data_IF_627754343459
#
_entry.id   IF_627754343459
#
_cell.length_a   1.000
_cell.length_b   1.000
_cell.length_c   1.000
_cell.angle_alpha   90.00
_cell.angle_beta   90.00
_cell.angle_gamma   90.00
#
_symmetry.space_group_name_H-M   'P 1'
#
loop_
_entity.id
_entity.type
_entity.pdbx_description
1 polymer ?
#
# COMPACT_ATOMS: atom_id res chain seq x y z
N UNK A 1 -35.05 46.73 9.52
CA UNK A 1 -35.64 45.69 9.94
C UNK A 1 -35.67 44.40 8.94
N UNK A 2 -34.53 43.65 9.21
CA UNK A 2 -34.45 42.68 8.03
C UNK A 2 -35.49 41.83 7.66
N UNK A 3 -35.85 41.01 6.45
CA UNK A 3 -36.41 39.52 6.48
C UNK A 3 -35.82 38.83 6.82
N UNK A 4 -35.61 37.17 7.01
CA UNK A 4 -35.26 36.14 7.76
C UNK A 4 -34.30 35.59 6.34
N UNK A 5 -33.33 34.83 6.38
CA UNK A 5 -32.39 33.91 6.21
C UNK A 5 -33.13 33.04 5.22
N UNK A 6 -32.34 32.99 3.60
CA UNK A 6 -32.33 31.65 2.82
C UNK A 6 -31.32 31.14 2.77
N UNK A 7 -31.44 30.48 4.25
CA UNK A 7 -30.18 29.34 3.92
C UNK A 7 -30.21 28.35 2.95
N UNK A 8 -29.83 28.98 1.35
CA UNK A 8 -29.69 28.47 0.19
C UNK A 8 -28.76 27.04 0.26
N UNK A 9 -28.99 26.02 -0.23
CA UNK A 9 -28.68 24.89 -0.16
C UNK A 9 -26.99 24.32 -0.69
N UNK A 10 -26.75 25.57 -1.25
CA UNK A 10 -25.20 26.12 -1.95
C UNK A 10 -24.50 25.65 -1.56
N UNK A 11 -23.54 25.89 -0.18
CA UNK A 11 -22.63 25.30 0.66
C UNK A 11 -22.15 23.81 0.51
N UNK A 12 -23.79 23.18 0.69
CA UNK A 12 -23.51 21.44 0.53
C UNK A 12 -23.29 21.27 -0.77
N UNK A 13 -23.66 22.06 -2.25
CA UNK A 13 -23.62 21.65 -3.38
C UNK A 13 -22.62 21.62 -3.82
N UNK A 14 -21.75 23.12 -3.18
CA UNK A 14 -20.29 23.48 -3.55
C UNK A 14 -19.37 22.22 -3.13
N UNK A 15 -19.55 21.83 -1.12
CA UNK A 15 -18.60 20.92 -1.00
C UNK A 15 -19.00 19.56 -2.07
N UNK A 16 -19.94 19.36 -2.42
CA UNK A 16 -20.00 18.19 -2.66
C UNK A 16 -19.86 18.04 -4.38
N UNK A 17 -19.56 19.34 -4.95
CA UNK A 17 -18.73 19.29 -6.29
C UNK A 17 -17.56 19.30 -6.31
N UNK A 18 -16.78 20.07 -5.53
CA UNK A 18 -15.46 20.02 -5.00
C UNK A 18 -14.99 18.34 -4.53
N UNK A 19 -15.92 17.98 -3.32
CA UNK A 19 -15.48 16.73 -3.06
C UNK A 19 -15.77 15.54 -4.29
N UNK A 20 -16.61 15.78 -5.26
CA UNK A 20 -17.18 15.16 -6.36
C UNK A 20 -15.73 15.11 -7.22
N UNK A 21 -15.57 16.41 -7.49
CA UNK A 21 -14.12 16.43 -8.56
C UNK A 21 -12.99 16.25 -8.13
N UNK A 22 -12.50 16.15 -6.84
CA UNK A 22 -11.33 15.74 -6.00
C UNK A 22 -11.56 14.03 -6.57
N UNK A 23 -12.77 13.32 -6.17
CA UNK A 23 -13.12 12.21 -6.15
C UNK A 23 -12.68 11.29 -7.98
N UNK A 24 -13.47 12.38 -8.52
CA UNK A 24 -13.60 12.08 -10.40
C UNK A 24 -11.80 12.40 -10.70
N UNK A 25 -11.54 13.30 -10.31
CA UNK A 25 -10.14 13.83 -10.02
C UNK A 25 -9.00 12.74 -10.50
N UNK A 26 -9.47 11.82 -9.03
CA UNK A 26 -8.20 10.82 -8.52
C UNK A 26 -8.71 9.30 -8.69
N UNK A 27 -9.90 9.45 -9.45
CA UNK A 27 -10.07 7.75 -10.30
C UNK A 27 -8.94 7.53 -11.13
N UNK A 28 -7.76 7.42 -10.76
CA UNK A 28 -6.62 6.94 -11.49
C UNK A 28 -7.13 5.75 -12.10
N UNK A 29 -7.93 5.87 -13.59
CA UNK A 29 -8.00 4.61 -14.74
C UNK A 29 -6.87 5.49 -16.00
N UNK A 30 -6.62 4.25 -16.55
CA UNK A 30 -6.64 4.78 -18.27
C UNK A 30 -7.22 5.25 -18.98
N UNK A 31 -7.54 6.22 -19.66
CA UNK A 31 -8.57 6.83 -20.48
C UNK A 31 -9.85 7.91 -20.03
N UNK A 32 -9.93 8.52 -19.03
CA UNK A 32 -10.46 9.17 -18.86
C UNK A 32 -10.19 10.72 -18.83
N UNK A 33 -9.90 11.14 -19.82
CA UNK A 33 -9.64 12.77 -20.23
C UNK A 33 -11.58 13.37 -20.54
N UNK A 34 -12.25 12.52 -20.68
CA UNK A 34 -13.28 13.21 -20.50
C UNK A 34 -14.14 13.23 -19.13
N UNK A 35 -14.05 12.34 -18.38
CA UNK A 35 -14.09 12.54 -16.81
C UNK A 35 -13.89 13.89 -15.96
N UNK A 36 -12.38 14.21 -16.44
CA UNK A 36 -11.71 15.53 -16.25
C UNK A 36 -12.14 16.73 -16.88
N UNK A 37 -12.66 16.44 -18.12
CA UNK A 37 -13.29 17.39 -19.00
C UNK A 37 -14.73 18.04 -18.06
N UNK A 38 -15.63 17.04 -17.83
CA UNK A 38 -16.80 16.66 -17.32
C UNK A 38 -16.87 17.45 -15.91
N UNK A 39 -15.54 17.43 -15.19
CA UNK A 39 -15.57 17.55 -13.83
C UNK A 39 -15.20 19.30 -14.06
N UNK A 40 -14.63 19.86 -14.92
CA UNK A 40 -14.20 21.03 -15.20
C UNK A 40 -15.82 21.81 -15.93
N UNK A 41 -16.03 21.31 -16.45
CA UNK A 41 -16.98 22.12 -17.02
C UNK A 41 -18.41 22.33 -15.80
N UNK A 42 -18.53 21.19 -15.22
CA UNK A 42 -19.42 20.98 -13.80
C UNK A 42 -18.25 22.25 -12.75
N UNK A 43 -16.97 22.75 -12.39
CA UNK A 43 -16.67 23.79 -11.88
C UNK A 43 -17.00 25.11 -12.68
N UNK A 44 -17.08 25.02 -13.78
CA UNK A 44 -16.89 26.24 -15.03
C UNK A 44 -18.47 26.66 -14.88
N UNK A 45 -19.39 25.91 -14.97
CA UNK A 45 -20.89 26.18 -14.58
C UNK A 45 -20.58 26.33 -13.55
N UNK A 46 -20.62 26.25 -12.26
CA UNK A 46 -20.76 26.56 -10.96
C UNK A 46 -20.44 27.95 -10.71
N UNK A 47 -18.88 28.11 -11.41
CA UNK A 47 -18.49 29.70 -11.70
C UNK A 47 -19.66 30.54 -12.03
N UNK A 48 -20.03 30.44 -13.33
CA UNK A 48 -21.16 30.79 -13.82
C UNK A 48 -22.53 31.03 -13.05
N UNK A 49 -22.84 30.58 -12.27
CA UNK A 49 -23.76 30.48 -11.53
C UNK A 49 -23.93 31.45 -10.33
N UNK A 50 -22.83 31.76 -9.46
CA UNK A 50 -22.48 32.55 -8.69
C UNK A 50 -21.89 33.87 -8.97
N UNK A 51 -21.93 34.53 -10.31
CA UNK A 51 -21.43 36.37 -10.55
C UNK A 51 -20.01 35.95 -10.00
N UNK A 52 -19.50 35.27 -10.29
CA UNK A 52 -18.19 35.64 -9.43
C UNK A 52 -16.53 36.40 -10.68
N UNK A 53 -16.46 37.52 -9.89
CA UNK A 53 -16.01 38.47 -10.73
C UNK A 53 -15.05 38.30 -11.92
N UNK A 54 -14.30 38.31 -12.85
CA UNK A 54 -13.80 37.94 -14.06
C UNK A 54 -12.60 37.41 -13.87
N UNK A 55 -12.24 37.92 -13.23
CA UNK A 55 -10.66 37.78 -12.50
C UNK A 55 -10.52 36.60 -11.88
N UNK A 56 -11.51 36.55 -10.79
CA UNK A 56 -11.91 35.15 -10.32
C UNK A 56 -11.83 33.52 -10.76
N UNK A 57 -12.59 34.42 -12.09
CA UNK A 57 -12.74 32.87 -13.22
C UNK A 57 -11.84 32.81 -13.70
N UNK A 58 -11.01 33.54 -14.14
CA UNK A 58 -10.26 33.28 -15.08
C UNK A 58 -8.74 32.85 -14.18
N UNK A 59 -8.80 32.89 -12.93
CA UNK A 59 -7.83 32.27 -11.85
C UNK A 59 -8.29 31.12 -11.74
N UNK A 60 -9.60 30.61 -11.28
CA UNK A 60 -10.06 29.30 -11.33
C UNK A 60 -9.68 28.38 -12.59
N UNK A 61 -9.83 28.99 -13.31
CA UNK A 61 -9.42 28.55 -15.33
C UNK A 61 -8.20 28.17 -15.32
N UNK A 62 -7.03 29.11 -15.30
CA UNK A 62 -5.64 29.14 -14.95
C UNK A 62 -5.23 28.23 -13.52
N UNK A 63 -5.60 28.03 -12.44
CA UNK A 63 -5.31 27.15 -11.77
C UNK A 63 -6.12 25.60 -12.52
N UNK A 64 -6.64 26.02 -12.65
CA UNK A 64 -7.84 24.48 -13.56
C UNK A 64 -7.17 23.95 -14.62
N UNK A 65 -6.26 24.84 -15.59
CA UNK A 65 -5.22 24.22 -16.34
C UNK A 65 -4.30 24.18 -16.34
N UNK A 66 -3.61 24.37 -15.18
CA UNK A 66 -2.77 24.16 -14.20
C UNK A 66 -2.23 22.72 -13.97
N UNK A 67 -3.22 22.48 -13.08
CA UNK A 67 -3.52 21.17 -12.78
C UNK A 67 -3.69 20.23 -13.35
N UNK A 68 -4.56 20.18 -14.73
CA UNK A 68 -4.77 19.73 -16.07
C UNK A 68 -3.47 19.07 -16.41
N UNK A 69 -2.66 20.06 -16.68
CA UNK A 69 -1.38 20.00 -17.16
C UNK A 69 -0.32 19.08 -16.45
N UNK A 70 -0.49 19.33 -15.16
CA UNK A 70 0.88 18.83 -13.81
C UNK A 70 -0.28 17.25 -14.28
N UNK A 71 -1.52 17.11 -14.45
CA UNK A 71 -2.52 15.74 -14.73
C UNK A 71 -1.95 15.10 -15.39
N UNK A 72 -1.94 15.41 -16.61
CA UNK A 72 -1.75 14.85 -17.70
C UNK A 72 -0.60 14.43 -18.50
N UNK A 73 0.85 15.11 -17.61
CA UNK A 73 2.33 14.67 -17.79
C UNK A 73 2.58 13.41 -17.46
N UNK A 74 1.51 12.58 -16.61
CA UNK A 74 2.05 11.59 -15.93
C UNK A 74 1.56 10.35 -16.88
N UNK A 75 1.22 10.15 -17.82
CA UNK A 75 0.16 9.13 -18.96
C UNK A 75 1.93 8.66 -19.76
N UNK A 76 2.95 9.56 -19.96
CA UNK A 76 3.67 8.80 -20.83
C UNK A 76 4.79 7.34 -19.91
N UNK A 77 4.21 6.32 -20.74
CA UNK A 77 5.25 5.57 -20.34
C UNK A 77 6.34 5.01 -20.91
N UNK A 78 7.71 4.91 -20.19
CA UNK A 78 8.91 4.39 -20.83
C UNK A 78 9.10 3.29 -21.28
N UNK A 79 9.70 3.34 -22.54
CA UNK A 79 10.22 2.02 -23.22
C UNK A 79 10.75 0.54 -21.92
N UNK A 80 10.31 -0.59 -22.22
CA UNK A 80 10.41 -1.83 -21.35
C UNK A 80 11.53 -2.21 -21.45
N UNK A 81 11.84 -2.34 -22.77
CA UNK A 81 13.24 -2.99 -23.25
C UNK A 81 14.86 -2.70 -22.73
N UNK A 82 15.34 -3.63 -21.82
CA UNK A 82 16.40 -4.14 -21.59
C UNK A 82 16.16 -3.49 -19.53
N UNK A 83 15.39 -3.37 -19.16
CA UNK A 83 14.84 -2.74 -18.07
C UNK A 83 14.65 -4.22 -17.02
N UNK A 84 15.63 -4.02 -16.24
CA UNK A 84 15.65 -5.06 -14.97
C UNK A 84 14.94 -4.95 -14.17
N UNK A 85 13.83 -5.53 -13.02
CA UNK A 85 13.08 -5.43 -11.96
C UNK A 85 13.40 -6.57 -11.21
N UNK A 86 13.66 -5.92 -9.48
CA UNK A 86 13.70 -6.91 -8.79
C UNK A 86 12.54 -6.84 -8.13
N UNK A 87 11.81 -7.84 -7.93
CA UNK A 87 10.41 -8.38 -6.72
C UNK A 87 10.84 -9.02 -5.93
N UNK A 88 10.81 -8.76 -4.83
CA UNK A 88 11.01 -9.56 -3.39
C UNK A 88 9.65 -9.89 -2.90
N UNK A 89 9.85 -11.25 -2.48
CA UNK A 89 8.17 -12.07 -1.69
C UNK A 89 7.34 -12.57 -3.05
N UNK A 90 8.42 -12.69 -4.11
CA UNK A 90 7.35 -13.24 -5.26
C UNK A 90 6.67 -14.61 -5.09
N UNK A 91 6.76 -15.28 -4.02
CA UNK A 91 6.42 -16.55 -3.63
C UNK A 91 4.96 -16.92 -3.70
N UNK A 92 4.32 -15.75 -3.43
CA UNK A 92 2.20 -15.56 -3.85
C UNK A 92 1.68 -14.28 -3.87
N UNK A 93 0.72 -14.13 -3.78
CA UNK A 93 0.28 -12.76 -3.97
C UNK A 93 0.29 -11.48 -4.51
N UNK A 94 0.54 -10.19 -4.56
CA UNK A 94 0.88 -9.43 -5.27
C UNK A 94 2.37 -9.43 -5.90
N UNK A 95 3.49 -9.82 -5.20
CA UNK A 95 5.15 -10.22 -5.89
C UNK A 95 4.43 -11.34 -7.02
N UNK A 96 4.09 -12.28 -6.41
CA UNK A 96 4.17 -13.51 -7.56
C UNK A 96 3.33 -13.05 -8.79
N UNK A 97 2.53 -12.42 -8.65
CA UNK A 97 1.31 -11.53 -9.37
C UNK A 97 2.35 -10.70 -10.79
N UNK A 98 2.64 -9.67 -9.99
CA UNK A 98 3.35 -8.82 -10.59
C UNK A 98 4.78 -9.44 -11.51
N UNK A 99 5.37 -10.64 -10.79
CA UNK A 99 6.61 -10.85 -11.28
C UNK A 99 6.44 -11.48 -12.63
N UNK A 100 5.15 -11.82 -12.79
CA UNK A 100 4.49 -12.90 -13.86
C UNK A 100 3.90 -11.93 -14.71
N UNK A 101 3.47 -10.77 -14.41
CA UNK A 101 3.02 -9.41 -15.07
C UNK A 101 3.67 -8.81 -15.72
N UNK A 102 4.87 -8.14 -15.07
CA UNK A 102 6.23 -7.56 -15.53
C UNK A 102 6.67 -8.37 -16.95
N UNK A 103 7.11 -9.86 -16.59
CA UNK A 103 7.78 -10.56 -17.45
C UNK A 103 6.77 -10.54 -19.18
N UNK A 104 5.82 -10.58 -18.66
CA UNK A 104 4.91 -10.96 -20.20
C UNK A 104 5.27 -9.18 -21.04
N UNK A 105 4.98 -8.29 -20.12
CA UNK A 105 5.31 -6.63 -20.52
C UNK A 105 6.72 -7.03 -21.13
N UNK A 106 7.66 -7.51 -21.18
CA UNK A 106 9.23 -7.71 -21.99
C UNK A 106 10.44 -7.00 -20.68
N UNK A 107 9.95 -7.75 -19.42
CA UNK A 107 11.04 -6.99 -18.63
C UNK A 107 12.02 -7.91 -18.09
N UNK A 108 13.17 -7.73 -17.61
CA UNK A 108 13.94 -8.93 -17.29
C UNK A 108 13.41 -8.61 -15.56
N UNK A 109 12.98 -9.94 -14.75
CA UNK A 109 12.25 -9.90 -14.17
C UNK A 109 13.09 -11.04 -12.96
N UNK A 110 13.88 -10.57 -11.77
CA UNK A 110 14.28 -11.41 -10.80
C UNK A 110 13.49 -11.20 -9.40
N UNK A 111 12.66 -12.17 -9.53
CA UNK A 111 11.95 -12.69 -8.45
C UNK A 111 12.34 -13.40 -7.25
N UNK A 112 12.93 -12.35 -6.41
CA UNK A 112 13.31 -12.77 -5.04
C UNK A 112 12.28 -13.59 -4.19
N UNK A 113 12.35 -14.68 -3.60
CA UNK A 113 11.47 -15.71 -3.47
C UNK A 113 12.10 -16.03 -2.15
N UNK A 114 10.96 -16.40 -0.80
CA UNK A 114 11.96 -16.93 0.70
C UNK A 114 12.28 -18.29 0.20
N UNK A 115 11.18 -19.05 -0.55
CA UNK A 115 12.11 -20.67 -1.17
C UNK A 115 11.66 -20.97 -2.21
N UNK A 116 13.26 -21.15 -2.71
CA UNK A 116 13.27 -21.03 -4.04
C UNK A 116 13.14 -22.86 -4.83
N UNK A 117 12.71 -23.89 -3.95
CA UNK A 117 12.06 -25.09 -4.27
C UNK A 117 10.65 -24.89 -3.91
N UNK A 118 10.12 -23.57 -3.39
CA UNK A 118 8.97 -23.70 -3.02
C UNK A 118 7.54 -23.73 -4.46
N UNK A 119 6.34 -24.26 -4.02
CA UNK A 119 5.54 -24.21 -5.09
C UNK A 119 5.24 -22.74 -6.49
N UNK A 120 5.66 -22.03 -5.02
CA UNK A 120 5.43 -20.55 -6.16
C UNK A 120 6.52 -20.02 -6.94
N UNK A 121 7.95 -20.08 -6.69
CA UNK A 121 9.13 -20.36 -7.72
C UNK A 121 9.04 -21.50 -8.59
N UNK A 122 8.60 -22.35 -8.25
CA UNK A 122 8.14 -23.60 -9.35
C UNK A 122 7.49 -23.16 -10.63
N UNK A 123 5.67 -22.52 -9.97
CA UNK A 123 5.21 -22.03 -11.05
C UNK A 123 6.21 -20.91 -12.00
N UNK A 124 6.86 -20.19 -10.89
CA UNK A 124 6.98 -18.64 -12.16
C UNK A 124 8.10 -19.35 -13.18
N UNK A 125 9.07 -20.30 -12.75
CA UNK A 125 9.86 -20.74 -13.42
C UNK A 125 8.89 -21.80 -14.82
N UNK A 126 7.77 -22.57 -14.61
CA UNK A 126 7.26 -22.86 -15.48
C UNK A 126 6.13 -22.11 -16.82
N UNK A 127 5.99 -21.30 -16.02
CA UNK A 127 4.76 -20.27 -16.55
C UNK A 127 5.72 -18.78 -17.28
N UNK A 128 6.56 -18.16 -16.74
CA UNK A 128 7.35 -16.93 -17.33
C UNK A 128 8.47 -17.49 -18.27
N UNK A 129 8.66 -16.81 -19.15
CA UNK A 129 9.86 -16.42 -20.24
C UNK A 129 11.24 -16.81 -19.54
N UNK A 130 12.41 -16.82 -19.86
CA UNK A 130 14.01 -16.92 -19.81
C UNK A 130 14.43 -15.63 -18.96
N UNK A 131 13.88 -14.41 -19.75
CA UNK A 131 13.67 -13.28 -18.58
C UNK A 131 13.55 -13.14 -17.34
N UNK A 132 12.58 -14.00 -16.66
CA UNK A 132 12.00 -14.27 -15.19
C UNK A 132 13.04 -15.36 -14.74
N UNK A 133 14.00 -14.90 -13.81
CA UNK A 133 14.84 -15.72 -12.87
C UNK A 133 14.91 -15.37 -11.47
N UNK A 134 14.22 -16.81 -10.43
CA UNK A 134 14.34 -16.96 -9.45
C UNK A 134 15.32 -16.99 -8.55
N UNK A 135 15.32 -16.01 -8.11
CA UNK A 135 16.65 -15.68 -6.52
C UNK A 135 16.05 -16.20 -5.16
N UNK A 136 16.49 -17.41 -4.61
CA UNK A 136 16.69 -17.28 -3.13
C UNK A 136 17.07 -15.99 -1.86
N UNK A 137 15.61 -15.49 -2.08
CA UNK A 137 15.66 -14.17 -1.13
C UNK A 137 15.28 -14.20 -0.01
N UNK A 138 15.81 -14.44 1.81
CA UNK A 138 14.71 -13.76 2.69
C UNK A 138 15.47 -12.90 2.93
N UNK A 139 14.62 -11.69 2.78
CA UNK A 139 15.21 -10.15 3.03
C UNK A 139 15.31 -9.90 4.89
N UNK A 140 15.56 -10.94 5.60
CA UNK A 140 15.64 -10.62 6.58
C UNK A 140 17.56 -11.40 6.91
N UNK A 141 17.54 -12.02 5.97
CA UNK A 141 18.86 -12.89 5.78
C UNK A 141 20.43 -11.88 4.76
N UNK A 142 20.83 -10.90 4.86
CA UNK A 142 21.50 -10.23 4.63
C UNK A 142 22.76 -10.41 3.56
N UNK A 143 23.01 -12.29 4.08
CA UNK A 143 23.79 -12.84 2.94
C UNK A 143 23.48 -13.28 2.11
N UNK A 144 21.64 -13.63 1.91
CA UNK A 144 20.84 -14.13 0.55
C UNK A 144 20.66 -12.97 -0.30
N UNK A 145 20.34 -11.43 0.60
CA UNK A 145 20.31 -10.22 -0.06
C UNK A 145 21.77 -10.05 -1.08
N UNK A 146 22.78 -10.05 -0.55
CA UNK A 146 23.31 -9.69 -1.10
C UNK A 146 23.78 -11.03 -2.14
N UNK A 147 23.90 -12.04 -2.18
CA UNK A 147 24.08 -13.35 -2.90
C UNK A 147 22.90 -12.80 -4.38
N UNK A 148 22.12 -12.95 -4.10
CA UNK A 148 20.86 -11.53 -4.73
C UNK A 148 21.68 -10.68 -5.38
N UNK A 149 22.51 -9.13 -5.25
CA UNK A 149 22.71 -8.51 -5.45
C UNK A 149 23.62 -8.62 -6.45
N UNK A 150 25.05 -9.51 -6.15
CA UNK A 150 25.94 -10.31 -7.13
C UNK A 150 25.23 -10.94 -8.05
N UNK A 151 24.24 -11.69 -8.23
CA UNK A 151 23.27 -12.19 -9.25
C UNK A 151 22.78 -11.13 -10.54
N UNK A 152 22.00 -10.29 -10.20
CA UNK A 152 21.54 -8.98 -10.72
C UNK A 152 22.90 -8.58 -11.48
N UNK A 153 23.51 -8.04 -10.25
CA UNK A 153 24.34 -7.28 -10.86
C UNK A 153 25.48 -7.84 -11.56
N UNK A 154 25.68 -9.47 -12.58
CA UNK A 154 26.21 -9.70 -13.15
C UNK A 154 25.69 -9.96 -14.52
N UNK A 155 24.07 -9.82 -14.38
CA UNK A 155 23.13 -9.67 -15.59
C UNK A 155 22.67 -8.53 -15.96
N UNK A 156 22.80 -7.42 -14.67
CA UNK A 156 22.64 -6.26 -15.34
C UNK A 156 23.26 -5.30 -15.64
N UNK A 157 24.76 -5.69 -15.31
CA UNK A 157 26.12 -4.66 -15.79
C UNK A 157 26.27 -3.33 -15.68
N UNK A 158 26.53 -3.03 -16.73
CA UNK A 158 26.90 -1.11 -16.35
C UNK A 158 25.42 -0.59 -16.33
N UNK A 159 24.34 -1.20 -17.11
CA UNK A 159 22.96 -0.50 -17.28
C UNK A 159 22.59 -0.82 -15.32
N UNK A 160 22.68 -1.11 -14.91
CA UNK A 160 22.70 -1.25 -13.40
C UNK A 160 21.13 -1.84 -13.17
N UNK A 161 20.18 -1.36 -11.91
CA UNK A 161 18.66 -2.16 -12.00
C UNK A 161 18.47 -1.06 -12.06
N UNK A 162 17.07 -1.24 -13.05
CA UNK A 162 15.97 -0.34 -12.73
C UNK A 162 14.86 -0.04 -12.31
N UNK A 163 14.37 -1.12 -11.41
CA UNK A 163 13.85 -1.03 -10.50
C UNK A 163 13.80 -1.73 -9.11
N UNK A 164 13.53 -1.89 -8.03
CA UNK A 164 13.43 -2.91 -6.79
C UNK A 164 11.98 -2.29 -6.35
N UNK A 165 10.96 -3.75 -6.00
CA UNK A 165 9.41 -3.28 -5.71
C UNK A 165 10.29 -4.29 -4.39
N UNK A 166 9.98 -3.72 -2.94
CA UNK A 166 10.16 -4.14 -1.62
C UNK A 166 8.71 -4.41 -1.64
N UNK A 167 8.27 -5.67 -1.87
CA UNK A 167 6.84 -6.33 -1.38
C UNK A 167 6.70 -7.15 -0.49
N UNK A 168 7.65 -7.79 -0.25
CA UNK A 168 8.07 -8.63 1.08
C UNK A 168 7.31 -8.38 2.36
N UNK A 169 6.47 -9.22 2.97
CA UNK A 169 5.56 -8.84 4.08
C UNK A 169 4.87 -10.14 4.75
N UNK A 170 4.64 -9.71 6.24
CA UNK A 170 3.91 -11.10 6.58
C UNK A 170 3.44 -10.06 7.90
N UNK A 171 2.18 -10.93 8.18
CA UNK A 171 1.00 -10.07 8.82
C UNK A 171 0.99 -11.52 9.83
N UNK A 172 0.90 -10.89 11.45
CA UNK A 172 0.63 -12.08 12.69
C UNK A 172 -0.67 -12.40 13.07
N UNK A 173 -0.63 -13.36 14.03
CA UNK A 173 -2.32 -13.38 13.99
C UNK A 173 -3.12 -12.48 14.72
N UNK A 174 -4.37 -12.03 14.43
CA UNK A 174 -4.75 -10.59 15.16
C UNK A 174 -5.29 -10.63 16.58
N UNK A 175 -4.96 -9.92 17.04
CA UNK A 175 -5.10 -10.02 18.89
C UNK A 175 -4.64 -8.21 19.26
N UNK A 176 -5.21 -7.89 20.40
CA UNK A 176 -5.06 -6.78 20.80
C UNK A 176 -3.45 -6.63 21.00
N UNK A 177 -3.30 -5.58 21.00
CA UNK A 177 -1.67 -5.07 20.90
C UNK A 177 -1.13 -5.32 21.64
N UNK A 178 -1.22 -5.27 23.18
CA UNK A 178 -0.79 -5.51 24.50
C UNK A 178 -0.95 -7.12 24.37
N UNK A 179 -0.78 -7.86 23.86
CA UNK A 179 -1.40 -9.39 23.84
C UNK A 179 -0.88 -9.95 22.74
N UNK A 180 0.03 -9.35 21.74
CA UNK A 180 1.06 -9.66 20.56
C UNK A 180 2.67 -9.79 21.59
N UNK A 181 3.47 -10.96 21.43
CA UNK A 181 4.55 -11.28 21.78
C UNK A 181 5.56 -10.41 21.48
N UNK A 182 6.48 -9.98 22.11
CA UNK A 182 7.37 -9.05 21.40
C UNK A 182 8.26 -10.17 20.20
N UNK A 183 8.49 -10.98 20.30
CA UNK A 183 9.10 -11.92 19.11
C UNK A 183 8.12 -11.92 17.97
N UNK A 184 6.73 -11.88 17.65
CA UNK A 184 5.74 -11.27 16.60
C UNK A 184 6.02 -9.98 15.95
N UNK A 185 6.03 -9.07 17.16
CA UNK A 185 6.54 -7.95 16.78
C UNK A 185 8.25 -7.67 16.51
N UNK A 186 9.32 -8.06 16.65
CA UNK A 186 10.24 -8.11 15.76
C UNK A 186 10.38 -8.75 14.72
N UNK A 187 9.35 -10.08 14.76
CA UNK A 187 9.33 -10.70 13.27
C UNK A 187 8.79 -9.68 12.24
N UNK A 188 7.90 -8.97 12.48
CA UNK A 188 7.13 -8.06 11.56
C UNK A 188 7.91 -6.73 11.07
N UNK A 189 8.78 -5.86 12.50
CA UNK A 189 9.64 -5.22 12.09
C UNK A 189 11.18 -5.68 11.30
N UNK A 190 11.40 -7.10 11.54
CA UNK A 190 12.71 -7.68 10.61
C UNK A 190 11.93 -7.68 9.18
N UNK A 191 11.00 -8.14 8.94
CA UNK A 191 10.59 -8.50 7.39
C UNK A 191 9.80 -7.08 6.95
N UNK A 192 8.83 -6.77 7.49
CA UNK A 192 8.13 -5.72 6.89
C UNK A 192 8.91 -4.25 6.42
N UNK A 193 9.45 -3.65 7.21
CA UNK A 193 10.51 -2.97 7.79
C UNK A 193 12.11 -3.16 7.18
N UNK A 194 12.80 -3.59 8.55
CA UNK A 194 14.27 -4.16 7.98
C UNK A 194 14.87 -4.46 7.18
N UNK A 195 13.99 -5.31 6.65
CA UNK A 195 13.79 -6.16 5.34
C UNK A 195 14.08 -5.46 4.07
N UNK A 196 13.14 -4.49 4.08
CA UNK A 196 13.10 -3.61 2.68
C UNK A 196 13.91 -2.48 3.21
N UNK A 197 14.37 -2.11 3.86
CA UNK A 197 15.97 -1.32 4.18
C UNK A 197 16.90 -1.61 3.76
N UNK A 198 17.29 -2.97 4.45
CA UNK A 198 18.14 -3.25 3.77
C UNK A 198 18.38 -4.03 2.68
N UNK A 199 17.48 -4.50 1.56
CA UNK A 199 17.31 -4.55 0.25
C UNK A 199 17.42 -2.94 -0.49
N UNK A 200 16.93 -2.48 0.26
CA UNK A 200 16.86 -0.72 -0.57
C UNK A 200 18.84 -0.61 -0.45
N UNK A 201 19.34 -0.49 0.65
CA UNK A 201 20.63 -0.24 0.80
C UNK A 201 21.35 -1.23 0.02
N UNK A 202 21.20 -2.31 0.27
CA UNK A 202 22.02 -3.19 -1.14
C UNK A 202 22.16 -2.80 -2.33
N UNK A 203 20.30 -2.86 -3.15
CA UNK A 203 20.26 -2.87 -4.41
C UNK A 203 20.75 -1.12 -4.71
N UNK A 204 21.04 -0.18 -3.76
CA UNK A 204 20.59 1.49 -4.30
C UNK A 204 21.86 1.99 -5.29
N UNK A 205 22.94 1.21 -5.01
CA UNK A 205 24.32 1.53 -6.06
C UNK A 205 23.82 1.53 -7.50
N UNK A 206 22.91 0.34 -7.52
CA UNK A 206 22.96 -0.26 -8.97
C UNK A 206 20.80 0.75 -9.93
N UNK A 207 20.64 1.48 -8.86
CA UNK A 207 19.28 2.13 -8.66
C UNK A 207 20.20 3.67 -9.06
N UNK A 208 21.01 3.80 -8.80
CA UNK A 208 21.57 5.30 -8.60
C UNK A 208 22.00 4.92 -10.39
N UNK A 209 22.58 3.85 -11.10
CA UNK A 209 23.27 3.92 -12.39
C UNK A 209 22.11 4.20 -12.99
N UNK A 210 21.39 3.48 -12.73
CA UNK A 210 19.67 3.13 -14.32
C UNK A 210 18.75 4.54 -13.77
N UNK A 211 19.44 5.24 -12.81
CA UNK A 211 18.45 6.46 -12.78
C UNK A 211 16.98 5.74 -12.28
N UNK A 212 16.74 4.58 -11.66
CA UNK A 212 15.95 3.65 -11.68
C UNK A 212 14.64 4.26 -10.84
N UNK A 213 13.89 3.35 -10.11
CA UNK A 213 12.49 3.65 -9.32
C UNK A 213 12.74 2.04 -8.17
N UNK A 214 12.41 3.10 -6.67
CA UNK A 214 12.20 2.42 -5.78
C UNK A 214 11.39 2.22 -5.61
N UNK A 215 9.92 1.18 -5.29
CA UNK A 215 8.43 1.07 -5.08
C UNK A 215 8.32 0.15 -3.55
N UNK A 216 8.05 0.99 -2.63
CA UNK A 216 8.03 0.43 -1.54
C UNK A 216 6.15 -0.05 -1.78
N UNK A 217 6.39 -1.06 -1.10
CA UNK A 217 4.53 -1.77 -1.11
C UNK A 217 4.40 -1.83 0.46
N UNK A 218 3.85 -0.54 0.79
CA UNK A 218 3.45 -0.40 2.21
C UNK A 218 1.41 -1.12 2.72
N UNK A 219 0.55 -0.28 3.22
CA UNK A 219 -0.94 -0.41 3.32
C UNK A 219 -1.49 0.57 3.88
N UNK A 220 -2.63 1.02 3.45
CA UNK A 220 -3.34 1.92 4.25
C UNK A 220 -3.59 1.63 5.63
N UNK A 221 -3.13 0.14 6.16
CA UNK A 221 -2.48 0.33 7.86
C UNK A 221 -1.60 1.11 8.32
N UNK A 222 -0.72 1.88 7.21
CA UNK A 222 0.71 2.38 7.83
C UNK A 222 -0.45 4.03 8.32
N UNK A 223 -1.50 4.08 7.50
CA UNK A 223 -2.28 5.35 8.06
C UNK A 223 -3.55 5.49 8.97
N UNK A 224 -3.93 4.64 8.45
CA UNK A 224 -5.44 3.90 9.22
C UNK A 224 -4.99 3.08 10.31
N UNK A 225 -5.49 3.42 11.60
CA UNK A 225 -5.49 2.43 12.81
C UNK A 225 -6.19 1.22 12.42
N UNK A 226 -6.23 0.12 12.92
CA UNK A 226 -7.14 -1.30 12.24
C UNK A 226 -6.50 -1.78 13.67
N UNK A 227 -7.12 -2.01 14.31
CA UNK A 227 -7.49 -2.90 16.08
C UNK A 227 -7.06 -4.49 15.15
N UNK A 228 -6.63 -5.07 16.39
CA UNK A 228 -5.50 -5.85 16.66
C UNK A 228 -4.84 -6.73 15.25
N UNK A 229 -4.31 -5.11 14.99
CA UNK A 229 -3.18 -5.80 14.26
C UNK A 229 -1.78 -4.74 13.67
N UNK A 230 -2.01 -4.23 15.33
CA UNK A 230 -1.03 -3.23 15.90
C UNK A 230 0.59 -3.42 15.31
N UNK A 231 1.02 -4.65 15.16
CA UNK A 231 2.47 -4.57 14.83
C UNK A 231 2.81 -4.75 13.47
N UNK A 232 1.53 -5.12 12.66
CA UNK A 232 1.92 -4.57 11.33
C UNK A 232 1.56 -3.83 10.69
N UNK A 233 0.56 -2.65 11.59
CA UNK A 233 0.38 -1.32 11.07
C UNK A 233 1.70 -0.37 11.20
N UNK A 234 2.40 -1.14 12.61
CA UNK A 234 3.57 0.16 13.14
C UNK A 234 4.08 -0.26 11.93
N UNK A 235 4.97 -1.35 11.18
CA UNK A 235 5.84 -1.45 10.43
C UNK A 235 5.51 -0.98 9.29
N UNK A 236 4.09 -1.01 8.60
CA UNK A 236 3.96 -0.57 7.46
C UNK A 236 3.94 1.26 7.55
N UNK A 237 3.79 1.93 8.40
CA UNK A 237 3.79 3.13 8.76
C UNK A 237 5.26 4.02 8.82
N UNK A 238 5.97 2.64 9.09
CA UNK A 238 7.57 2.71 9.55
C UNK A 238 8.05 3.05 7.91
N UNK A 239 7.60 1.72 7.30
CA UNK A 239 7.77 1.98 5.88
C UNK A 239 7.66 3.54 5.16
N UNK A 240 6.33 3.99 5.15
CA UNK A 240 6.30 5.01 4.72
C UNK A 240 6.55 6.40 4.96
N UNK A 241 7.04 6.47 6.38
CA UNK A 241 8.19 7.54 6.73
C UNK A 241 9.52 7.28 5.93
N UNK A 242 10.28 6.02 6.11
CA UNK A 242 11.17 5.84 5.25
C UNK A 242 10.86 6.32 4.04
N UNK A 243 10.39 5.68 3.18
CA UNK A 243 10.05 5.84 1.91
C UNK A 243 10.30 7.71 1.75
N UNK A 244 9.45 8.19 2.63
CA UNK A 244 9.03 9.68 2.60
C UNK A 244 9.99 10.28 2.91
N UNK A 245 10.86 9.93 3.44
CA UNK A 245 12.21 10.76 4.26
C UNK A 245 13.14 10.26 2.57
N UNK A 246 13.71 9.22 2.28
CA UNK A 246 14.64 8.62 1.06
C UNK A 246 14.50 9.14 -0.02
N UNK A 247 13.20 9.48 -0.21
CA UNK A 247 12.19 10.13 -1.62
C UNK A 247 13.47 11.30 -1.88
N UNK A 248 13.26 12.07 -0.80
CA UNK A 248 13.73 13.42 -1.05
C UNK A 248 15.55 13.33 -0.86
N UNK A 249 15.88 12.49 -0.74
CA UNK A 249 17.30 11.92 -0.42
C UNK A 249 18.10 11.62 -1.46
N UNK A 250 16.95 10.82 -2.11
CA UNK A 250 17.15 10.36 -3.35
C UNK A 250 17.29 10.91 -4.69
N UNK A 251 16.39 11.77 -4.81
CA UNK A 251 15.93 13.21 -5.87
C UNK A 251 17.03 13.52 -6.42
N UNK A 252 18.61 13.78 -5.75
CA UNK A 252 19.91 14.50 -6.33
C UNK A 252 20.02 13.28 -6.97
N UNK A 253 20.30 12.07 -6.61
CA UNK A 253 20.92 10.85 -7.73
C UNK A 253 19.46 10.13 -8.97
N UNK A 254 18.67 11.42 -8.86
CA UNK A 254 17.65 10.95 -10.10
C UNK A 254 16.66 9.85 -9.85
N UNK A 255 16.81 8.73 -8.81
CA UNK A 255 16.43 7.76 -8.17
C UNK A 255 14.75 8.23 -7.82
N UNK A 256 13.94 7.68 -8.41
CA UNK A 256 12.44 7.85 -8.03
C UNK A 256 12.24 7.02 -6.89
N UNK A 257 11.53 7.24 -6.03
CA UNK A 257 10.93 6.74 -4.51
C UNK A 257 9.48 7.01 -4.86
N UNK A 258 8.08 5.77 -4.36
CA UNK A 258 7.73 5.74 -4.62
C UNK A 258 6.66 4.78 -3.81
N UNK A 259 5.41 5.36 -2.94
CA UNK A 259 4.86 4.09 -1.80
C UNK A 259 3.47 3.85 -2.41
N UNK A 260 3.27 2.39 -2.21
CA UNK A 260 2.03 1.61 -2.50
C UNK A 260 1.25 1.47 -1.67
N UNK A 261 -0.04 2.00 -1.34
CA UNK A 261 -0.41 2.04 0.05
C UNK A 261 -1.95 0.95 -0.34
N UNK A 262 -1.97 -0.17 -0.45
CA UNK A 262 -3.35 -1.07 -0.46
C UNK A 262 -4.33 -0.97 0.40
N UNK A 263 -4.81 -1.06 0.32
CA UNK A 263 -6.48 -1.36 0.89
C UNK A 263 -6.55 -3.02 1.12
N UNK A 264 -7.84 -3.13 1.35
CA UNK A 264 -7.98 -5.34 1.32
C UNK A 264 -8.19 -6.04 0.48
N UNK A 265 -7.13 -6.48 0.27
CA UNK A 265 -7.11 -7.33 -1.05
C UNK A 265 -6.91 -9.09 -0.56
N UNK A 266 -7.03 -9.66 -0.74
CA UNK A 266 -7.03 -11.32 -0.68
C UNK A 266 -5.99 -11.68 -1.21
N UNK A 267 -5.08 -11.85 -0.15
CA UNK A 267 -3.87 -12.45 -0.98
C UNK A 267 -3.19 -13.76 0.56
N UNK A 268 -2.55 -14.22 -0.21
CA UNK A 268 -1.68 -15.21 1.24
C UNK A 268 -1.08 -14.45 2.35
N UNK A 269 -1.17 -13.45 2.06
CA UNK A 269 -0.34 -12.85 3.40
C UNK A 269 -1.07 -12.91 5.17
N UNK A 270 -2.54 -13.40 4.77
CA UNK A 270 -2.91 -13.88 5.62
C UNK A 270 -3.00 -15.39 6.25
N UNK A 271 -1.94 -16.37 5.69
CA UNK A 271 -1.64 -17.33 5.94
C UNK A 271 -2.89 -18.30 5.76
N UNK A 272 -2.68 -19.74 6.17
CA UNK A 272 -3.54 -20.79 6.15
C UNK A 272 -4.23 -21.13 7.77
N UNK A 273 -5.38 -22.04 7.72
CA UNK A 273 -5.60 -21.99 9.38
C UNK A 273 -4.49 -22.49 10.05
N UNK A 274 -4.03 -23.60 9.57
CA UNK A 274 -2.92 -24.28 10.61
C UNK A 274 -1.66 -23.11 11.08
N UNK A 275 -1.69 -22.03 9.81
CA UNK A 275 -0.66 -21.18 10.84
C UNK A 275 -1.08 -20.20 11.87
N UNK A 276 -2.16 -20.33 11.29
CA UNK A 276 -3.15 -19.65 12.69
C UNK A 276 -3.30 -20.03 13.71
N UNK A 277 -3.80 -21.37 13.90
CA UNK A 277 -3.46 -22.31 14.87
C UNK A 277 -1.97 -22.32 15.48
N UNK A 278 -1.21 -22.35 14.84
CA UNK A 278 0.27 -22.16 15.39
C UNK A 278 0.75 -20.87 16.04
N UNK A 279 0.12 -19.52 15.96
CA UNK A 279 0.56 -18.22 16.16
C UNK A 279 -0.46 -18.18 17.41
N UNK A 280 -1.72 -18.55 17.52
CA UNK A 280 -2.64 -18.43 18.67
C UNK A 280 -1.66 -19.26 19.82
N UNK A 281 -1.46 -20.91 19.66
CA UNK A 281 -0.84 -21.41 20.64
C UNK A 281 0.37 -20.88 21.47
N UNK A 282 1.17 -20.27 20.29
CA UNK A 282 2.18 -19.25 20.66
C UNK A 282 2.12 -18.13 21.78
N UNK A 283 0.89 -17.46 21.10
CA UNK A 283 0.48 -16.50 22.07
C UNK A 283 -0.07 -16.87 23.26
N UNK A 284 -1.27 -17.89 23.80
CA UNK A 284 -1.27 -18.49 24.82
C UNK A 284 -0.15 -18.94 25.56
N UNK A 285 0.68 -19.42 25.03
CA UNK A 285 1.88 -19.75 26.03
C UNK A 285 2.87 -18.72 26.21
N UNK A 286 2.93 -17.30 25.90
CA UNK A 286 3.94 -15.90 26.33
C UNK A 286 2.79 -15.19 26.97
N UNK A 287 1.41 -14.96 27.18
CA UNK A 287 0.90 -15.09 28.36
C UNK A 287 1.14 -14.72 29.43
N UNK A 288 0.98 -13.69 30.29
CA UNK A 288 1.52 -13.91 31.79
C UNK A 288 -0.20 -14.46 32.55
N UNK A 289 -0.01 -15.22 33.75
CA UNK A 289 -1.49 -15.43 34.39
C UNK A 289 -2.75 -14.75 34.25
N UNK A 290 -1.74 -13.08 34.94
CA UNK A 290 -2.98 -11.84 35.05
C UNK A 290 -3.59 -11.75 33.65
N UNK A 291 -3.19 -11.63 33.03
CA UNK A 291 -3.55 -11.15 31.43
C UNK A 291 -4.29 -12.16 30.72
N UNK A 292 -3.83 -13.66 31.28
CA UNK A 292 -4.87 -14.73 30.57
C UNK A 292 -6.27 -14.71 31.42
N UNK A 293 -6.24 -14.62 32.22
CA UNK A 293 -7.21 -14.13 33.52
C UNK A 293 -8.24 -13.20 32.86
N UNK A 294 -7.51 -11.95 33.28
CA UNK A 294 -8.49 -10.51 32.49
C UNK A 294 -8.91 -10.63 30.91
N UNK A 295 -8.28 -11.41 29.89
CA UNK A 295 -8.41 -11.62 28.99
C UNK A 295 -9.58 -12.55 28.38
N UNK A 296 -9.31 -14.01 29.37
CA UNK A 296 -10.39 -14.79 28.88
C UNK A 296 -9.83 -15.58 27.38
N UNK A 297 -9.54 -17.21 27.63
CA UNK A 297 -9.32 -17.76 26.28
C UNK A 297 -10.28 -17.46 25.37
N UNK A 298 -11.39 -17.50 25.61
CA UNK A 298 -12.45 -17.45 24.63
C UNK A 298 -12.40 -16.34 23.95
N UNK A 299 -12.01 -15.44 24.82
CA UNK A 299 -11.46 -13.81 23.60
C UNK A 299 -10.78 -14.03 22.51
N UNK A 300 -9.81 -14.84 22.85
CA UNK A 300 -8.55 -14.88 22.01
C UNK A 300 -8.92 -15.99 21.27
N UNK A 301 -9.38 -16.78 21.06
CA UNK A 301 -9.86 -17.78 20.08
C UNK A 301 -10.92 -16.78 18.98
N UNK A 302 -11.76 -16.17 19.92
CA UNK A 302 -12.58 -15.26 18.85
C UNK A 302 -11.95 -14.38 17.74
N UNK A 303 -10.62 -13.94 18.07
CA UNK A 303 -10.17 -12.68 16.96
C UNK A 303 -9.62 -13.75 15.72
N UNK A 304 -9.78 -15.43 15.83
CA UNK A 304 -9.49 -16.04 14.85
C UNK A 304 -10.39 -15.07 13.27
N UNK A 305 -11.63 -14.52 14.27
CA UNK A 305 -12.77 -14.56 13.20
C UNK A 305 -12.60 -13.17 12.76
N UNK A 306 -11.43 -12.32 12.87
CA UNK A 306 -10.75 -11.42 12.49
C UNK A 306 -10.56 -11.27 11.19
N UNK A 307 -9.30 -12.82 10.80
CA UNK A 307 -8.85 -12.76 9.69
C UNK A 307 -9.72 -13.74 8.55
N UNK A 308 -10.62 -14.20 9.06
CA UNK A 308 -11.79 -14.73 7.79
C UNK A 308 -12.41 -13.39 7.60
N UNK A 309 -13.04 -12.41 8.52
CA UNK A 309 -13.94 -11.33 8.32
C UNK A 309 -12.77 -10.58 7.41
N UNK A 310 -11.40 -10.30 7.25
CA UNK A 310 -10.69 -9.46 6.64
C UNK A 310 -10.55 -10.72 5.60
N UNK A 311 -10.63 -11.84 5.13
CA UNK A 311 -10.67 -12.68 4.02
C UNK A 311 -11.84 -12.08 3.13
N UNK A 312 -12.69 -12.03 3.75
CA UNK A 312 -14.32 -12.30 3.18
C UNK A 312 -14.64 -10.80 2.43
N UNK A 313 -14.29 -9.63 3.00
CA UNK A 313 -14.47 -8.65 2.99
C UNK A 313 -13.30 -7.60 1.87
N UNK A 314 -12.22 -8.71 1.63
CA UNK A 314 -10.81 -7.99 0.68
C UNK A 314 -11.70 -8.49 -0.51
N UNK A 315 -10.90 -7.14 -1.45
CA UNK A 315 -11.23 -7.59 -2.93
C UNK A 315 -10.37 -8.83 -3.45
N UNK A 316 -11.08 -9.38 -4.71
CA UNK A 316 -10.52 -10.59 -5.04
C UNK A 316 -9.28 -10.34 -6.38
N UNK A 317 -10.13 -8.95 -7.06
CA UNK A 317 -9.28 -8.91 -7.99
C UNK A 317 -8.70 -7.69 -7.01
N UNK A 318 -6.75 -8.45 -7.92
CA UNK A 318 -5.74 -7.66 -7.20
C UNK A 318 -5.14 -6.63 -8.47
N UNK A 319 -5.87 -6.79 -9.83
CA UNK A 319 -5.37 -6.54 -11.10
C UNK A 319 -5.22 -4.51 -10.86
N UNK A 320 -5.83 -3.85 -9.86
CA UNK A 320 -5.72 -2.33 -9.40
C UNK A 320 -4.16 -1.97 -8.89
N UNK A 321 -3.73 -3.01 -7.75
CA UNK A 321 -2.40 -3.44 -7.42
C UNK A 321 -1.46 -3.53 -7.86
N UNK A 322 -1.23 -4.50 -8.93
CA UNK A 322 -0.52 -4.65 -10.28
C UNK A 322 -0.47 -3.27 -11.36
N UNK A 323 -1.41 -2.65 -11.89
CA UNK A 323 -1.90 -1.68 -12.36
C UNK A 323 -0.96 -0.53 -11.78
N UNK A 324 -1.11 -0.62 -10.56
CA UNK A 324 -0.34 1.01 -9.93
C UNK A 324 1.43 0.50 -10.02
N UNK A 325 1.28 -0.35 -9.10
CA UNK A 325 3.06 -0.67 -9.35
C UNK A 325 3.28 -0.82 -10.54
N UNK A 326 2.93 -1.36 -11.91
CA UNK A 326 3.52 -1.10 -13.25
C UNK A 326 3.56 0.60 -13.34
N UNK A 327 2.58 1.13 -12.94
CA UNK A 327 2.31 2.62 -13.31
C UNK A 327 4.16 3.62 -13.01
N UNK A 328 3.97 3.26 -11.18
CA UNK A 328 5.03 3.26 -10.72
C UNK A 328 6.11 2.90 -11.50
N UNK A 329 6.58 1.62 -11.94
CA UNK A 329 7.81 1.22 -12.37
C UNK A 329 7.92 2.10 -14.31
N UNK A 330 6.91 2.25 -14.66
CA UNK A 330 7.22 2.46 -16.13
C UNK A 330 6.51 3.99 -16.71
N UNK A 331 6.13 4.93 -15.31
CA UNK A 331 5.55 6.03 -16.14
C UNK A 331 7.29 7.12 -16.08
N UNK A 332 7.05 7.98 -17.01
CA UNK A 332 8.17 9.01 -16.48
C UNK A 332 8.16 9.89 -15.27
N UNK A 333 6.84 10.03 -15.33
CA UNK A 333 6.51 10.59 -14.09
C UNK A 333 5.86 10.52 -13.14
N UNK A 334 5.81 9.14 -12.06
CA UNK A 334 5.48 8.61 -11.26
C UNK A 334 5.14 9.61 -10.26
N UNK A 335 3.56 9.32 -9.57
CA UNK A 335 3.22 10.01 -8.18
C UNK A 335 3.55 9.70 -6.87
N UNK A 336 4.21 9.94 -6.27
CA UNK A 336 4.60 9.51 -4.80
C UNK A 336 3.99 9.07 -4.22
N UNK A 337 2.76 8.41 -3.94
CA UNK A 337 2.04 7.76 -4.15
C UNK A 337 0.45 7.25 -4.38
N UNK A 338 0.25 6.21 -4.42
CA UNK A 338 -0.55 5.29 -4.88
C UNK A 338 -1.72 4.44 -3.69
N UNK A 339 -2.77 4.59 -4.06
CA UNK A 339 -3.98 4.24 -2.99
C UNK A 339 -5.00 2.85 -3.63
N UNK A 340 -4.58 1.34 -4.35
CA UNK A 340 -5.54 1.01 -4.90
C UNK A 340 -6.29 0.37 -3.85
N UNK A 341 -7.71 0.26 -4.70
CA UNK A 341 -8.58 -0.42 -3.54
C UNK A 341 -9.98 0.45 -3.53
N UNK A 342 -10.98 0.04 -3.78
CA UNK A 342 -12.15 1.10 -3.34
C UNK A 342 -11.99 1.43 -1.84
N UNK A 343 -12.15 3.18 -2.03
CA UNK A 343 -12.54 4.11 -0.87
C UNK A 343 -11.20 4.26 -0.26
N UNK A 344 -9.92 3.16 -0.73
CA UNK A 344 -8.85 3.41 0.26
C UNK A 344 -8.49 4.77 0.42
N UNK A 345 -8.70 5.47 -0.62
CA UNK A 345 -7.96 7.01 -0.83
C UNK A 345 -8.72 7.81 0.56
N UNK A 346 -10.01 7.52 -0.28
CA UNK A 346 -11.15 8.46 1.07
C UNK A 346 -11.23 8.17 2.34
N UNK A 347 -11.13 6.80 2.73
CA UNK A 347 -10.78 6.57 4.39
C UNK A 347 -9.52 7.36 4.73
N UNK A 348 -8.03 7.18 3.89
CA UNK A 348 -7.19 8.13 3.82
C UNK A 348 -7.11 9.88 4.59
N UNK A 349 -8.13 10.40 3.32
CA UNK A 349 -8.55 11.37 3.68
C UNK A 349 -9.49 12.12 4.76
N UNK A 350 -10.40 10.82 4.91
CA UNK A 350 -11.11 11.09 6.26
C UNK A 350 -10.12 11.19 7.67
N UNK A 351 -9.57 9.70 7.89
CA UNK A 351 -8.49 10.15 8.92
C UNK A 351 -7.68 11.09 9.32
N UNK A 352 -7.45 11.61 7.94
CA UNK A 352 -6.24 12.67 8.11
C UNK A 352 -6.89 13.91 8.48
N UNK A 353 -8.11 14.57 8.44
CA UNK A 353 -8.99 16.10 8.64
C UNK A 353 -9.80 15.92 9.45
N UNK A 354 -10.34 14.30 10.11
CA UNK A 354 -11.23 14.50 11.37
C UNK A 354 -10.71 14.59 12.59
N UNK A 355 -11.16 14.87 13.58
CA UNK A 355 -10.83 15.18 15.10
C UNK A 355 -10.63 13.30 15.14
N UNK A 356 -9.45 12.80 15.94
CA UNK A 356 -9.64 11.81 16.46
C UNK A 356 -10.41 11.01 17.76
N UNK A 357 -11.22 11.51 18.02
CA UNK A 357 -12.89 11.00 18.98
C UNK A 357 -13.42 10.66 18.06
N UNK A 358 -13.46 11.35 16.51
CA UNK A 358 -14.43 10.70 15.88
C UNK A 358 -14.01 9.59 15.13
N UNK A 359 -13.03 9.60 14.53
CA UNK A 359 -12.52 8.58 13.93
C UNK A 359 -12.19 7.20 14.77
N UNK A 360 -12.07 7.58 16.01
CA UNK A 360 -11.74 6.32 17.21
C UNK A 360 -13.16 5.75 17.34
N UNK A 361 -14.12 6.48 16.97
CA UNK A 361 -15.93 6.17 17.54
C UNK A 361 -16.05 5.52 16.12
N UNK A 362 -15.65 5.86 14.79
CA UNK A 362 -15.85 5.35 13.68
C UNK A 362 -15.42 4.15 13.28
N UNK A 363 -14.15 4.24 13.89
CA UNK A 363 -13.44 2.68 13.61
C UNK A 363 -14.33 1.49 14.52
N UNK A 364 -14.04 1.98 15.46
CA UNK A 364 -14.74 0.81 16.85
C UNK A 364 -16.10 0.27 16.28
N UNK A 365 -17.37 1.21 16.25
CA UNK A 365 -18.26 0.58 14.92
C UNK A 365 -18.08 -0.20 13.92
N UNK A 366 -17.06 0.36 13.31
CA UNK A 366 -16.62 -0.78 11.60
C UNK A 366 -15.97 -1.68 12.05
N UNK A 367 -14.72 -1.66 13.15
CA UNK A 367 -14.03 -2.85 13.55
C UNK A 367 -13.77 -3.11 14.50
N UNK A 368 -14.22 -3.09 15.51
CA UNK A 368 -14.13 -3.00 16.72
C UNK A 368 -14.41 -4.94 17.13
N UNK A 369 -13.58 -5.51 18.01
CA UNK A 369 -14.35 -7.30 18.51
C UNK A 369 -15.77 -7.34 19.12
N UNK A 370 -16.66 -8.25 18.79
CA UNK A 370 -18.02 -8.45 18.95
C UNK A 370 -18.03 -9.23 20.41
N UNK A 371 -16.57 -9.41 20.77
CA UNK A 371 -16.14 -10.09 21.75
C UNK A 371 -16.03 -9.29 23.26
N UNK A 372 -16.12 -9.66 23.95
CA UNK A 372 -15.50 -8.61 25.41
C UNK A 372 -14.73 -9.36 26.15
N UNK A 373 -13.03 -8.98 26.74
CA UNK A 373 -12.50 -9.38 27.80
C UNK A 373 -13.18 -10.43 29.14
N UNK A 374 -12.63 -11.02 29.12
CA UNK A 374 -12.99 -11.70 30.43
C UNK A 374 -13.38 -10.88 31.66
N UNK A 375 -12.66 -9.89 32.42
CA UNK A 375 -12.82 -9.42 33.56
C UNK A 375 -13.59 -8.34 33.03
N UNK A 376 -14.20 -7.29 32.07
CA UNK A 376 -15.37 -6.89 31.24
C UNK A 376 -16.83 -7.34 31.38
N UNK A 377 -16.32 -8.83 31.26
CA UNK A 377 -17.93 -9.42 31.26
C UNK A 377 -18.52 -9.69 32.93
N UNK A 378 -17.66 -9.89 33.68
CA UNK A 378 -17.65 -9.64 35.39
C UNK A 378 -17.84 -8.77 36.17
N UNK A 379 -17.68 -7.29 35.48
CA UNK A 379 -18.09 -6.05 36.19
C UNK A 379 -19.29 -5.80 35.86
N UNK A 380 -20.21 -6.60 35.38
CA UNK A 380 -21.76 -6.01 35.41
C UNK A 380 -23.04 -6.94 36.08
#
# INVERSE_FOLDING_TARGET
MSPFFSQSPWPCLAATAVLGGMLLYRSKSPGQLWSQALCLAGLWGGACLFNVSLLCSLLLLSLSCFFLYMCSSDQEFLPVDQKAVLVTGADSGFGHALAKHLDKLGFTVFAGVLDAKGSGAEELRKTCSERLLVLQMDVTKIEQIKDAHSKVMEKTQDKGLWAVVNNAGIIHFPIDGELIPMTSYRKCMAVNFLGAVEVTKVFLPLLRKSKGRLVNVSSMGAKVPIQLIAAYCSTKAALTMFSSIIRQELCKWGVKVVTIQPGGFKTNLTGTPDTWNKMEKEILEHLSQETHDDYGQEYIYAQKNFLQIMKDKSFSDITPVIGDIQHAISARNPSSFYFPGRLTYLWICFISYLPTSLVDYILQKCFAPKHMPRALMTSR
#
